data_IF_512376569635
#
_entry.id   IF_512376569635
#
_cell.length_a   1.000
_cell.length_b   1.000
_cell.length_c   1.000
_cell.angle_alpha   90.00
_cell.angle_beta   90.00
_cell.angle_gamma   90.00
#
_symmetry.space_group_name_H-M   'P 1'
#
loop_
_entity.id
_entity.type
_entity.pdbx_description
1 polymer ?
#
# COMPACT_ATOMS: atom_id res chain seq x y z
N UNK A 1 -7.07 -16.79 -11.74
CA UNK A 1 -6.73 -17.35 -10.47
C UNK A 1 -8.29 -17.43 -9.61
N UNK A 2 -8.55 -18.64 -8.89
CA UNK A 2 -9.84 -17.58 -7.35
C UNK A 2 -9.37 -16.86 -6.82
N UNK A 3 -8.17 -17.11 -6.12
CA UNK A 3 -7.26 -16.47 -5.20
C UNK A 3 -7.43 -14.90 -5.58
N UNK A 4 -7.24 -14.50 -6.89
CA UNK A 4 -6.60 -12.71 -7.43
C UNK A 4 -8.25 -12.41 -7.26
N UNK A 5 -9.37 -13.04 -7.76
CA UNK A 5 -10.74 -12.65 -7.84
C UNK A 5 -11.52 -11.78 -6.33
N UNK A 6 -10.82 -12.58 -5.29
CA UNK A 6 -11.64 -11.60 -4.32
C UNK A 6 -10.60 -10.23 -3.86
N UNK A 7 -9.46 -10.20 -4.20
CA UNK A 7 -8.67 -9.39 -3.51
C UNK A 7 -9.04 -8.34 -4.80
N UNK A 8 -9.08 -8.40 -5.77
CA UNK A 8 -9.38 -7.70 -7.06
C UNK A 8 -11.07 -6.97 -7.23
N UNK A 9 -11.79 -7.75 -6.61
CA UNK A 9 -13.01 -7.48 -6.78
C UNK A 9 -13.08 -6.40 -5.24
N UNK A 10 -12.49 -6.47 -4.37
CA UNK A 10 -12.29 -5.01 -3.26
C UNK A 10 -11.39 -3.80 -3.67
N UNK A 11 -10.35 -4.68 -4.59
CA UNK A 11 -9.81 -3.03 -5.02
C UNK A 11 -10.66 -2.47 -6.03
N UNK A 12 -11.25 -3.28 -6.84
CA UNK A 12 -12.57 -2.35 -7.53
C UNK A 12 -13.44 -1.65 -6.76
N UNK A 13 -14.27 -2.44 -6.12
CA UNK A 13 -15.14 -1.62 -5.29
C UNK A 13 -14.81 -0.57 -4.29
N UNK A 14 -13.29 -0.53 -4.07
CA UNK A 14 -12.79 0.76 -3.66
C UNK A 14 -12.49 2.06 -4.52
N UNK A 15 -12.42 1.79 -5.45
CA UNK A 15 -12.45 2.42 -6.70
C UNK A 15 -11.10 2.56 -7.15
N UNK A 16 -9.79 1.62 -7.05
CA UNK A 16 -8.62 1.94 -6.83
C UNK A 16 -8.03 2.02 -8.14
N UNK A 17 -7.04 2.84 -8.65
CA UNK A 17 -6.33 2.95 -9.98
C UNK A 17 -5.67 1.07 -10.50
N UNK A 18 -5.49 0.56 -11.15
CA UNK A 18 -5.16 -0.54 -11.15
C UNK A 18 -4.07 -0.84 -12.38
N UNK A 19 -2.60 -1.09 -12.12
CA UNK A 19 -1.58 -1.56 -13.46
C UNK A 19 -1.41 -2.64 -13.54
N UNK A 20 -2.06 -3.66 -14.89
CA UNK A 20 -1.57 -5.15 -14.99
C UNK A 20 -0.47 -5.50 -15.45
N UNK A 21 0.28 -6.25 -14.94
CA UNK A 21 1.51 -6.82 -14.44
C UNK A 21 1.51 -8.05 -15.59
N UNK A 22 1.82 -8.57 -16.88
CA UNK A 22 1.93 -9.97 -17.05
C UNK A 22 3.55 -9.80 -17.24
N UNK A 23 3.35 -10.69 -16.35
CA UNK A 23 5.15 -11.57 -15.69
C UNK A 23 5.03 -13.11 -15.90
N UNK A 24 6.72 -13.44 -16.49
CA UNK A 24 7.30 -14.07 -17.18
C UNK A 24 6.56 -14.53 -18.20
N UNK A 25 6.82 -13.60 -19.14
CA UNK A 25 6.72 -13.36 -21.08
C UNK A 25 8.34 -14.05 -21.28
N UNK A 26 9.46 -14.27 -20.87
CA UNK A 26 10.66 -15.35 -21.05
C UNK A 26 10.46 -16.43 -21.16
N UNK A 27 8.92 -17.48 -20.90
CA UNK A 27 8.78 -18.48 -20.66
C UNK A 27 8.58 -18.74 -22.52
N UNK A 28 9.01 -20.22 -22.91
CA UNK A 28 8.89 -20.66 -24.11
C UNK A 28 7.47 -20.99 -24.95
N UNK A 29 6.36 -21.32 -23.53
CA UNK A 29 5.41 -21.32 -23.59
C UNK A 29 3.91 -20.50 -23.61
N UNK A 30 5.19 -19.41 -23.14
CA UNK A 30 4.07 -18.12 -22.64
C UNK A 30 2.64 -17.57 -23.36
N UNK A 31 1.93 -17.04 -22.80
CA UNK A 31 0.35 -16.51 -24.14
C UNK A 31 0.04 -15.37 -23.48
N UNK A 32 0.71 -14.42 -23.48
CA UNK A 32 0.69 -12.93 -22.81
C UNK A 32 -0.59 -12.31 -23.50
N UNK A 33 -0.76 -12.37 -24.39
CA UNK A 33 -1.83 -11.78 -24.95
C UNK A 33 -3.32 -12.95 -24.65
N UNK A 34 -3.36 -14.32 -24.64
CA UNK A 34 -4.95 -14.75 -23.96
C UNK A 34 -4.17 -14.78 -22.45
N UNK A 35 -3.45 -14.29 -21.94
CA UNK A 35 -3.32 -14.09 -20.28
C UNK A 35 -4.49 -12.52 -19.89
N UNK A 36 -3.51 -11.58 -21.22
CA UNK A 36 -4.07 -10.32 -21.05
C UNK A 36 -5.87 -9.92 -21.32
N UNK A 37 -6.12 -11.09 -22.26
CA UNK A 37 -7.74 -11.27 -22.91
C UNK A 37 -8.52 -11.58 -21.53
N UNK A 38 -8.23 -12.50 -21.03
CA UNK A 38 -8.79 -13.21 -19.69
C UNK A 38 -8.67 -12.42 -18.40
N UNK A 39 -7.53 -11.58 -18.34
CA UNK A 39 -7.72 -10.46 -17.61
C UNK A 39 -8.53 -9.38 -17.57
N UNK A 40 -9.05 -8.74 -19.01
CA UNK A 40 -10.31 -8.31 -19.30
C UNK A 40 -11.46 -8.69 -18.87
N UNK A 41 -11.60 -10.18 -19.23
CA UNK A 41 -12.84 -11.12 -18.97
C UNK A 41 -13.26 -10.96 -17.29
N UNK A 42 -12.50 -11.18 -16.49
CA UNK A 42 -12.49 -11.18 -15.27
C UNK A 42 -13.11 -9.72 -14.70
N UNK A 43 -12.63 -8.35 -15.38
CA UNK A 43 -12.43 -7.32 -15.02
C UNK A 43 -14.19 -7.03 -15.21
N UNK A 44 -14.52 -7.39 -16.17
CA UNK A 44 -15.75 -6.97 -16.65
C UNK A 44 -16.89 -8.25 -15.73
N UNK A 45 -16.85 -9.14 -15.75
CA UNK A 45 -17.03 -10.15 -14.60
C UNK A 45 -17.63 -9.37 -13.62
N UNK A 46 -16.33 -8.71 -12.88
CA UNK A 46 -16.13 -8.22 -11.34
C UNK A 46 -16.98 -7.07 -11.59
N UNK A 47 -17.60 -6.39 -12.45
CA UNK A 47 -17.93 -4.66 -12.67
C UNK A 47 -17.20 -3.73 -12.50
N UNK A 48 -16.00 -3.84 -13.84
CA UNK A 48 -15.38 -2.62 -13.51
C UNK A 48 -15.97 -1.91 -14.30
N UNK A 49 -15.72 -0.28 -14.03
CA UNK A 49 -16.33 0.48 -14.83
C UNK A 49 -14.78 0.83 -16.08
N UNK A 50 -15.66 1.98 -16.61
CA UNK A 50 -14.96 2.14 -18.23
C UNK A 50 -13.56 2.78 -17.58
N UNK A 51 -13.59 3.41 -16.47
CA UNK A 51 -12.62 4.08 -16.15
C UNK A 51 -11.60 3.55 -15.56
N UNK A 52 -12.08 2.40 -14.70
CA UNK A 52 -11.17 0.97 -14.08
C UNK A 52 -10.66 -0.32 -15.65
N UNK A 53 -11.54 0.04 -16.12
CA UNK A 53 -11.21 -1.02 -17.29
C UNK A 53 -9.99 -0.57 -18.38
N UNK A 54 -9.74 0.85 -18.38
CA UNK A 54 -8.94 1.48 -18.93
C UNK A 54 -7.43 1.55 -17.95
N UNK A 55 -6.68 0.28 -17.46
CA UNK A 55 -5.47 0.10 -17.09
C UNK A 55 -4.42 0.06 -17.99
N UNK A 56 -3.35 0.42 -17.11
CA UNK A 56 -1.96 0.40 -18.27
C UNK A 56 -1.69 -1.07 -18.17
N UNK A 57 -0.68 -1.90 -19.30
CA UNK A 57 -0.29 -2.87 -19.14
C UNK A 57 0.97 -2.91 -19.35
N UNK A 58 2.53 -3.74 -18.42
CA UNK A 58 3.00 -4.27 -18.20
C UNK A 58 3.63 -5.66 -18.42
N UNK A 59 4.37 -5.48 -19.38
CA UNK A 59 5.13 -6.83 -19.95
C UNK A 59 6.25 -7.25 -19.52
N UNK A 60 6.37 -8.22 -18.46
CA UNK A 60 7.76 -8.26 -17.62
C UNK A 60 7.92 -9.45 -17.23
N UNK A 61 9.66 -9.83 -17.47
CA UNK A 61 10.32 -11.41 -17.12
C UNK A 61 11.42 -10.66 -15.40
N UNK A 62 10.67 -11.41 -14.51
CA UNK A 62 11.21 -10.43 -13.41
C UNK A 62 12.16 -11.80 -13.60
N UNK A 63 12.97 -12.66 -14.30
CA UNK A 63 13.56 -13.52 -14.36
C UNK A 63 15.61 -12.88 -14.84
N UNK A 64 14.90 -11.50 -16.03
CA UNK A 64 15.87 -11.15 -17.11
C UNK A 64 15.54 -9.76 -16.56
N UNK A 65 14.96 -9.15 -15.76
CA UNK A 65 15.06 -7.89 -14.94
C UNK A 65 14.34 -6.78 -15.82
N UNK A 66 13.69 -7.04 -17.02
CA UNK A 66 13.20 -6.50 -17.83
C UNK A 66 11.75 -6.38 -17.82
N UNK A 67 11.10 -4.87 -18.24
CA UNK A 67 9.59 -4.72 -18.22
C UNK A 67 9.90 -3.78 -19.44
N UNK A 68 8.50 -4.16 -20.51
CA UNK A 68 8.44 -3.20 -21.29
C UNK A 68 6.49 -2.93 -21.38
N UNK A 69 6.14 -2.07 -22.77
CA UNK A 69 4.75 -1.85 -22.81
C UNK A 69 4.30 -2.86 -23.67
N UNK A 70 5.61 -3.39 -24.63
CA UNK A 70 4.66 -4.20 -25.67
C UNK A 70 5.35 -5.54 -25.32
N UNK A 71 5.07 -7.12 -25.61
CA UNK A 71 5.35 -8.27 -24.99
C UNK A 71 6.86 -8.62 -25.86
N UNK A 72 7.47 -7.48 -26.28
CA UNK A 72 8.53 -8.01 -27.22
C UNK A 72 10.01 -8.06 -25.96
N UNK A 73 10.55 -9.13 -25.54
CA UNK A 73 11.74 -8.88 -24.74
C UNK A 73 13.27 -8.64 -25.50
N UNK A 74 12.88 -8.32 -26.52
CA UNK A 74 14.38 -8.16 -27.22
C UNK A 74 14.63 -6.11 -27.42
N UNK A 75 13.38 -5.60 -27.26
CA UNK A 75 13.62 -4.07 -27.42
C UNK A 75 13.52 -3.57 -25.68
N UNK A 76 13.43 -4.56 -24.89
CA UNK A 76 13.52 -4.17 -23.40
C UNK A 76 14.77 -4.09 -22.65
N UNK A 77 15.18 -3.06 -22.05
CA UNK A 77 16.57 -2.86 -21.22
C UNK A 77 16.45 -2.91 -19.64
N UNK A 78 15.51 -2.76 -19.03
CA UNK A 78 15.48 -2.75 -17.49
C UNK A 78 13.86 -2.67 -17.26
N UNK A 79 13.88 -2.28 -15.67
CA UNK A 79 12.35 -2.52 -15.36
C UNK A 79 12.36 -1.35 -15.34
N UNK A 80 12.32 -0.31 -15.15
CA UNK A 80 11.69 1.53 -15.34
C UNK A 80 10.68 1.18 -16.10
N UNK A 81 10.05 1.20 -17.22
CA UNK A 81 8.89 1.07 -17.57
C UNK A 81 7.49 1.25 -16.57
N UNK A 82 7.52 -0.07 -15.65
CA UNK A 82 7.01 -0.20 -14.75
C UNK A 82 7.06 1.05 -13.52
N UNK A 83 7.87 1.29 -13.04
CA UNK A 83 8.78 2.46 -12.98
C UNK A 83 8.11 3.89 -12.76
N UNK A 84 7.60 3.93 -13.94
CA UNK A 84 7.39 5.44 -14.41
C UNK A 84 6.03 5.10 -15.03
N UNK A 85 5.47 3.93 -15.19
CA UNK A 85 3.98 3.86 -15.29
C UNK A 85 3.39 4.26 -14.08
N UNK A 86 3.99 3.48 -13.07
CA UNK A 86 3.56 3.39 -11.21
C UNK A 86 3.44 5.33 -11.23
N UNK A 87 4.70 5.99 -11.54
CA UNK A 87 4.96 7.46 -10.97
C UNK A 87 3.67 8.24 -12.06
N UNK A 88 3.33 7.84 -13.52
CA UNK A 88 2.59 8.62 -13.87
C UNK A 88 0.72 8.42 -13.74
N UNK A 89 0.71 7.13 -13.05
CA UNK A 89 -0.75 6.57 -13.23
C UNK A 89 -1.42 6.33 -12.00
N UNK A 90 -0.31 6.16 -11.12
CA UNK A 90 -1.24 6.33 -9.34
C UNK A 90 -0.94 7.52 -8.97
N UNK A 91 -1.83 8.36 -8.47
CA UNK A 91 -2.30 9.24 -7.71
C UNK A 91 -1.13 9.31 -6.57
N UNK A 92 -0.96 10.39 -6.10
CA UNK A 92 -0.07 10.77 -5.07
C UNK A 92 -1.04 10.45 -3.82
N UNK A 93 -0.70 9.90 -2.31
CA UNK A 93 -1.33 9.66 -1.76
C UNK A 93 -2.26 11.17 -0.80
N UNK A 94 -3.42 10.55 -0.81
CA UNK A 94 -4.15 12.01 -0.16
C UNK A 94 -4.25 11.96 1.24
N UNK A 95 -4.07 12.96 1.92
CA UNK A 95 -3.66 13.40 2.79
C UNK A 95 -3.44 14.94 3.42
N UNK A 96 -3.25 16.02 4.59
CA UNK A 96 -2.86 16.91 5.23
C UNK A 96 -1.69 16.58 5.70
N UNK A 97 -0.64 17.22 6.07
CA UNK A 97 0.13 17.14 7.16
C UNK A 97 -0.09 18.28 8.47
N UNK A 98 -0.46 19.04 8.00
CA UNK A 98 -1.10 20.54 8.92
C UNK A 98 -2.41 20.32 9.41
N UNK A 99 -2.84 18.86 9.22
CA UNK A 99 -4.41 18.59 9.76
C UNK A 99 -3.99 17.86 10.93
N UNK A 100 -5.14 17.74 11.63
CA UNK A 100 -4.48 16.69 13.12
C UNK A 100 -3.82 15.55 12.91
N UNK A 101 -3.62 14.99 13.25
CA UNK A 101 -2.81 13.22 13.05
C UNK A 101 -4.23 12.58 13.01
N UNK A 102 -3.56 11.18 12.28
CA UNK A 102 -4.78 10.26 11.93
C UNK A 102 -3.94 9.34 11.48
N UNK A 103 -3.95 8.48 11.85
CA UNK A 103 -3.18 7.20 11.70
C UNK A 103 -4.24 6.19 11.94
N UNK A 104 -4.82 4.81 10.57
CA UNK A 104 -5.58 3.45 11.03
C UNK A 104 -4.32 2.50 11.09
N UNK A 105 -4.50 1.20 11.95
CA UNK A 105 -3.66 0.70 12.27
C UNK A 105 -4.42 -0.42 11.16
N UNK A 106 -3.54 -0.95 10.14
CA UNK A 106 -4.00 -2.05 9.56
C UNK A 106 -2.99 -3.12 9.79
N UNK A 107 -2.21 -3.18 10.60
CA UNK A 107 -1.71 -4.96 10.54
C UNK A 107 -0.53 -4.57 11.71
N UNK A 108 -0.46 -5.70 12.93
CA UNK A 108 0.27 -5.87 13.78
C UNK A 108 1.20 -6.87 13.80
N UNK A 109 2.19 -6.64 14.09
CA UNK A 109 3.98 -7.55 14.58
C UNK A 109 4.15 -7.38 16.05
N UNK A 110 4.96 -8.39 16.45
CA UNK A 110 5.58 -9.38 17.43
C UNK A 110 6.57 -8.48 17.16
N UNK A 111 7.72 -7.93 18.57
CA UNK A 111 8.74 -7.69 18.34
C UNK A 111 9.42 -7.89 19.71
N UNK A 112 9.87 -8.62 20.06
CA UNK A 112 10.72 -9.40 20.95
C UNK A 112 11.46 -7.72 22.39
N UNK A 113 11.44 -6.54 21.76
CA UNK A 113 12.12 -6.10 22.81
C UNK A 113 11.28 -4.97 22.58
N UNK A 114 10.36 -4.38 21.75
CA UNK A 114 9.35 -3.19 21.65
C UNK A 114 8.06 -3.59 21.64
N UNK A 115 7.42 -4.78 21.84
CA UNK A 115 6.47 -5.56 22.15
C UNK A 115 5.71 -5.27 20.84
N UNK A 116 4.71 -4.88 21.16
CA UNK A 116 2.92 -5.32 19.76
C UNK A 116 4.00 -3.61 18.89
N UNK A 117 4.13 -3.95 17.46
CA UNK A 117 4.32 -2.88 16.13
C UNK A 117 3.16 -2.77 15.68
N UNK A 118 2.19 -1.49 15.70
CA UNK A 118 1.09 -1.25 14.91
C UNK A 118 1.61 -0.30 13.87
N UNK A 119 1.27 -1.06 12.57
CA UNK A 119 1.82 -0.39 11.55
C UNK A 119 0.59 -0.36 10.34
N UNK A 120 0.42 1.31 10.36
CA UNK A 120 -0.77 1.86 9.44
C UNK A 120 0.02 3.26 8.30
N UNK A 121 -1.01 3.39 7.54
CA UNK A 121 -0.38 4.65 6.58
C UNK A 121 -1.38 5.92 7.48
N UNK A 122 -0.33 7.10 7.24
CA UNK A 122 -0.62 8.19 8.47
C UNK A 122 -1.65 8.76 6.99
N UNK A 123 -2.77 9.16 7.45
CA UNK A 123 -3.63 9.66 6.77
C UNK A 123 -3.90 11.51 6.74
N UNK A 124 -3.55 11.89 7.79
CA UNK A 124 -3.23 13.15 8.57
C UNK A 124 -2.54 13.37 9.32
N UNK A 125 -1.59 14.82 9.58
CA UNK A 125 -1.23 15.18 10.49
C UNK A 125 0.77 14.68 10.17
N UNK A 126 1.37 14.83 11.30
CA UNK A 126 3.01 14.71 11.67
C UNK A 126 2.93 14.07 13.12
N UNK A 127 3.91 13.01 12.86
CA UNK A 127 4.12 12.03 14.33
C UNK A 127 5.41 12.19 14.46
N UNK A 128 5.88 12.51 15.56
CA UNK A 128 7.19 12.77 16.32
C UNK A 128 7.19 11.45 16.99
N UNK A 129 9.14 11.03 17.11
CA UNK A 129 9.53 10.12 18.15
C UNK A 129 9.49 10.29 19.49
N UNK A 130 8.69 9.61 20.61
CA UNK A 130 8.67 9.79 21.73
C UNK A 130 7.16 11.04 22.24
N UNK A 131 6.23 11.75 21.29
CA UNK A 131 5.19 12.39 21.33
C UNK A 131 4.01 11.79 22.11
N UNK A 132 2.91 12.36 22.43
CA UNK A 132 1.81 11.58 23.09
C UNK A 132 1.16 11.44 21.82
N UNK A 133 0.16 10.65 21.89
CA UNK A 133 -0.73 10.56 20.87
C UNK A 133 -2.06 9.71 22.01
N UNK A 134 -3.16 10.16 21.14
CA UNK A 134 -4.78 9.45 21.27
C UNK A 134 -4.79 8.03 20.48
N UNK A 135 -5.26 7.09 21.05
CA UNK A 135 -5.38 5.84 20.75
C UNK A 135 -7.12 5.66 20.61
N UNK A 136 -7.83 5.59 19.45
CA UNK A 136 -9.32 5.70 19.57
C UNK A 136 -9.66 4.22 19.13
N UNK A 137 -10.38 3.70 20.39
CA UNK A 137 -10.48 2.55 20.28
C UNK A 137 -11.93 1.96 18.96
N UNK A 138 -12.06 0.92 18.40
CA UNK A 138 -13.94 0.78 18.02
C UNK A 138 -14.93 0.96 18.70
N UNK A 139 -14.81 0.69 20.04
CA UNK A 139 -15.98 0.77 20.92
C UNK A 139 -16.05 2.53 20.93
N UNK A 140 -14.87 3.47 20.39
CA UNK A 140 -15.13 4.78 20.73
C UNK A 140 -14.10 5.35 22.11
N UNK A 141 -13.73 4.37 22.72
CA UNK A 141 -13.01 4.44 24.11
C UNK A 141 -11.59 5.50 23.55
N UNK A 142 -11.69 6.48 24.02
CA UNK A 142 -9.89 7.02 23.88
C UNK A 142 -9.28 7.27 25.00
N UNK A 143 -7.95 6.58 25.08
CA UNK A 143 -7.61 6.82 25.78
C UNK A 143 -5.25 7.20 24.83
N UNK A 144 -5.26 7.79 25.81
CA UNK A 144 -3.72 8.50 25.24
C UNK A 144 -2.49 7.45 26.32
N UNK A 145 -1.58 7.38 24.91
CA UNK A 145 -0.04 7.29 25.38
C UNK A 145 0.89 7.51 24.95
N UNK A 146 1.93 6.55 24.91
CA UNK A 146 3.31 7.71 24.48
C UNK A 146 4.33 6.84 23.50
N UNK A 147 4.68 7.25 22.12
CA UNK A 147 5.20 7.00 21.11
C UNK A 147 6.50 6.42 22.15
N UNK A 148 7.03 5.31 22.12
CA UNK A 148 8.30 4.29 22.38
C UNK A 148 9.17 4.25 21.22
N UNK A 149 8.42 3.99 20.10
CA UNK A 149 9.69 3.42 18.72
C UNK A 149 8.40 4.72 17.89
N UNK A 150 9.03 5.09 17.00
CA UNK A 150 8.51 5.48 15.50
C UNK A 150 9.58 4.77 14.59
N UNK A 151 9.20 4.01 13.37
CA UNK A 151 9.80 3.92 12.12
C UNK A 151 9.54 3.97 11.04
N UNK A 152 9.99 4.13 10.37
CA UNK A 152 9.91 4.02 8.78
C UNK A 152 10.24 2.55 7.86
N UNK A 153 9.98 2.44 6.58
CA UNK A 153 10.24 1.31 6.04
C UNK A 153 11.09 1.88 4.75
N UNK A 154 12.11 1.40 4.62
CA UNK A 154 13.43 1.42 3.42
C UNK A 154 13.41 0.38 2.93
N UNK A 155 13.47 -0.65 1.88
CA UNK A 155 13.28 -1.24 1.43
C UNK A 155 12.39 -2.86 1.89
N UNK A 156 13.09 -3.54 2.52
CA UNK A 156 12.60 -4.69 3.47
C UNK A 156 12.61 -4.44 4.69
N UNK A 157 13.77 -3.42 5.14
CA UNK A 157 13.73 -3.22 6.55
C UNK A 157 12.80 -2.07 7.05
N UNK A 158 13.22 -1.96 8.05
CA UNK A 158 12.77 -0.63 9.12
C UNK A 158 13.57 -0.34 10.14
N UNK A 159 13.38 1.08 9.60
CA UNK A 159 14.75 2.01 10.03
C UNK A 159 13.70 3.18 11.11
N UNK A 160 14.74 3.84 11.62
CA UNK A 160 14.01 4.77 12.94
C UNK A 160 14.29 5.96 13.02
N UNK A 161 12.70 6.26 12.33
CA UNK A 161 12.25 7.91 11.93
C UNK A 161 12.07 8.56 13.07
N UNK A 162 12.65 9.77 13.15
CA UNK A 162 12.28 10.60 14.11
C UNK A 162 11.15 11.40 13.42
N UNK A 163 10.54 11.74 12.46
CA UNK A 163 9.55 12.46 12.12
C UNK A 163 8.91 11.62 10.80
N UNK A 164 7.53 11.87 10.47
CA UNK A 164 6.83 11.58 9.49
C UNK A 164 5.64 11.79 9.22
N UNK A 165 5.21 12.25 8.15
CA UNK A 165 3.84 12.97 7.61
C UNK A 165 3.00 12.23 7.12
N UNK A 166 1.67 13.17 6.34
CA UNK A 166 0.74 12.57 5.82
C UNK A 166 1.05 12.04 4.47
N UNK A 167 0.83 10.60 4.47
CA UNK A 167 1.37 9.47 2.84
C UNK A 167 2.23 8.73 3.56
N UNK A 168 3.03 8.54 4.97
CA UNK A 168 3.79 7.60 4.69
C UNK A 168 3.25 6.32 5.75
N UNK A 169 3.71 5.43 5.42
CA UNK A 169 3.62 3.97 5.88
C UNK A 169 4.39 3.98 6.96
N UNK A 170 3.73 3.94 8.31
CA UNK A 170 5.07 3.85 9.08
C UNK A 170 4.59 2.66 10.72
N UNK A 171 5.16 2.20 11.44
CA UNK A 171 5.36 1.65 12.18
C UNK A 171 5.89 1.99 13.30
N UNK A 172 4.82 1.40 15.06
CA UNK A 172 4.80 2.25 16.08
C UNK A 172 4.83 1.39 16.67
N UNK A 173 5.39 2.05 18.41
CA UNK A 173 5.68 0.94 19.37
C UNK A 173 5.19 2.11 20.47
N UNK A 174 4.82 1.48 21.84
CA UNK A 174 4.37 2.31 22.93
C UNK A 174 3.03 2.29 23.27
N UNK A 175 2.31 1.75 22.30
CA UNK A 175 0.56 1.18 22.74
C UNK A 175 0.45 0.09 23.28
N UNK A 176 -0.35 -0.09 24.63
CA UNK A 176 -0.69 -1.21 25.48
C UNK A 176 -2.14 -1.89 24.17
N UNK A 177 -1.44 -2.76 23.91
CA UNK A 177 -3.09 -3.88 22.93
C UNK A 177 -3.55 -3.29 21.79
N UNK A 178 -2.71 -3.09 21.22
CA UNK A 178 -3.30 -2.37 20.09
C UNK A 178 -3.92 -3.39 18.87
N UNK A 179 -5.26 -2.74 18.03
CA UNK A 179 -5.79 -3.95 17.74
C UNK A 179 -6.05 -3.09 16.25
N UNK A 180 -6.22 -3.85 15.20
CA UNK A 180 -6.58 -3.56 13.86
C UNK A 180 -7.93 -3.21 13.97
N UNK A 181 -7.78 -1.73 12.73
CA UNK A 181 -8.76 -1.06 12.57
C UNK A 181 -9.06 -0.44 13.67
N UNK A 182 -8.27 0.17 15.00
CA UNK A 182 -8.30 1.18 15.51
C UNK A 182 -7.64 2.29 15.55
N UNK A 183 -7.53 3.30 15.87
CA UNK A 183 -6.97 4.81 15.15
C UNK A 183 -6.11 5.44 16.19
N UNK A 184 -4.84 6.34 15.52
CA UNK A 184 -4.16 6.44 16.09
C UNK A 184 -3.98 7.98 15.76
N UNK A 185 -4.80 9.05 17.06
CA UNK A 185 -4.89 10.46 16.53
C UNK A 185 -4.41 11.40 17.42
N UNK A 186 -4.73 12.42 16.68
CA UNK A 186 -4.25 13.68 17.68
C UNK A 186 -4.62 13.89 19.53
N UNK A 187 -3.41 13.96 20.40
CA UNK A 187 -4.21 13.78 22.07
C UNK A 187 -4.74 15.04 22.59
N UNK A 188 -5.00 16.19 21.20
CA UNK A 188 -6.22 17.30 21.69
C UNK A 188 -7.22 17.10 20.85
N UNK A 189 -7.10 16.77 19.59
CA UNK A 189 -8.47 16.81 18.79
C UNK A 189 -8.56 15.59 18.22
N UNK A 190 -8.86 14.43 19.08
CA UNK A 190 -9.10 12.74 18.33
C UNK A 190 -9.78 13.11 17.18
N UNK A 191 -9.48 12.96 16.43
CA UNK A 191 -10.36 12.47 15.05
C UNK A 191 -10.22 10.96 14.26
#
# INVERSE_FOLDING_TARGET
MPQTRFVLKKALAMKLKIIVVVNKIDKPDARPAFALDKTFDLFLELGADDETANFPVIYASAKQGLAGLEPDLAKMTDISPLFDTVLSYIPEPSGDADQPLQMLITTLTADNYKGRIATGKLLNGRMKAGQEIARIRRDGTISKHRLVALMSFEGLDRCVAENVEAGDIVAVAGIPDPMIGETIADPINPI
#
